data_IF_908835600459
#
_entry.id   IF_908835600459
#
_cell.length_a   1.000
_cell.length_b   1.000
_cell.length_c   1.000
_cell.angle_alpha   90.00
_cell.angle_beta   90.00
_cell.angle_gamma   90.00
#
_symmetry.space_group_name_H-M   'P 1'
#
loop_
_entity.id
_entity.type
_entity.pdbx_description
1 polymer ?
#
# COMPACT_ATOMS: atom_id res chain seq x y z
N UNK A 1 11.52 -17.55 7.56
CA UNK A 1 10.90 -18.10 6.27
C UNK A 1 12.29 -17.85 4.96
N UNK A 2 12.83 -18.86 4.63
CA UNK A 2 13.80 -18.84 3.82
C UNK A 2 13.79 -18.24 2.44
N UNK A 3 14.40 -17.59 1.75
CA UNK A 3 14.60 -16.72 0.59
C UNK A 3 14.16 -17.15 -1.03
N UNK A 4 13.71 -18.92 -0.78
CA UNK A 4 13.02 -19.39 -1.90
C UNK A 4 11.62 -19.14 -1.71
N UNK A 5 10.79 -19.56 -0.45
CA UNK A 5 9.56 -18.98 -0.01
C UNK A 5 9.38 -17.61 -0.44
N UNK A 6 10.12 -16.87 0.65
CA UNK A 6 9.61 -15.48 -0.38
C UNK A 6 9.50 -15.10 -1.48
N UNK A 7 10.23 -15.72 -2.68
CA UNK A 7 10.22 -15.63 -4.25
C UNK A 7 9.20 -15.93 -4.65
N UNK A 8 8.67 -17.45 -4.34
CA UNK A 8 7.40 -18.03 -4.64
C UNK A 8 6.05 -17.01 -3.94
N UNK A 9 5.95 -16.51 -2.74
CA UNK A 9 5.17 -15.66 -2.24
C UNK A 9 4.65 -14.51 -3.11
N UNK A 10 6.14 -14.04 -3.48
CA UNK A 10 6.27 -12.49 -4.72
C UNK A 10 5.83 -12.99 -5.91
N UNK A 11 5.58 -14.09 -6.56
CA UNK A 11 5.69 -14.30 -7.67
C UNK A 11 4.03 -14.78 -8.16
N UNK A 12 3.26 -15.11 -6.79
CA UNK A 12 2.04 -15.42 -6.49
C UNK A 12 0.99 -14.30 -6.87
N UNK A 13 1.62 -13.01 -6.74
CA UNK A 13 0.97 -11.33 -7.23
C UNK A 13 1.62 -11.63 -8.45
N UNK A 14 1.03 -11.32 -9.85
CA UNK A 14 1.13 -11.15 -11.14
C UNK A 14 1.23 -9.82 -11.36
N UNK A 15 0.98 -8.80 -10.70
CA UNK A 15 1.21 -7.31 -10.50
C UNK A 15 1.60 -6.52 -9.36
N UNK A 16 2.83 -6.02 -9.17
CA UNK A 16 3.09 -5.28 -8.04
C UNK A 16 3.43 -3.68 -8.51
N UNK A 17 2.90 -2.78 -8.18
CA UNK A 17 2.85 -1.36 -7.94
C UNK A 17 3.91 -0.89 -7.56
N UNK A 18 4.40 -1.33 -6.18
CA UNK A 18 5.42 -0.61 -5.44
C UNK A 18 6.41 -1.97 -5.70
N UNK A 19 7.86 -1.36 -5.68
CA UNK A 19 9.03 -1.72 -5.19
C UNK A 19 9.06 -1.80 -3.73
N UNK A 20 9.02 -3.24 -2.88
CA UNK A 20 9.43 -3.28 -1.24
C UNK A 20 10.22 -4.46 -1.20
N UNK A 21 11.30 -4.17 -0.41
CA UNK A 21 12.18 -5.32 0.46
C UNK A 21 11.08 -6.22 1.19
N UNK A 22 11.28 -7.46 0.99
CA UNK A 22 10.15 -7.78 1.71
C UNK A 22 10.87 -9.16 2.26
N UNK A 23 11.93 -9.57 2.69
CA UNK A 23 13.11 -10.33 2.92
C UNK A 23 14.30 -9.89 2.20
N UNK A 24 15.48 -9.84 3.31
CA UNK A 24 17.00 -9.57 3.05
C UNK A 24 16.94 -10.08 0.98
N UNK A 25 17.39 -8.92 0.61
CA UNK A 25 17.78 -9.32 -0.57
C UNK A 25 16.72 -9.76 -1.53
N UNK A 26 15.20 -9.98 -1.33
CA UNK A 26 14.32 -10.24 -1.67
C UNK A 26 13.20 -8.98 -1.80
N UNK A 27 13.38 -8.46 -3.48
CA UNK A 27 12.67 -7.05 -3.76
C UNK A 27 11.05 -7.78 -4.84
N UNK A 28 10.37 -7.09 -4.26
CA UNK A 28 8.95 -7.27 -5.38
C UNK A 28 9.08 -6.38 -6.80
N UNK A 29 8.78 -6.58 -7.75
CA UNK A 29 9.21 -6.66 -8.88
C UNK A 29 8.18 -5.16 -9.27
N UNK A 30 7.77 -4.23 -8.96
CA UNK A 30 7.08 -3.07 -9.06
C UNK A 30 7.42 -2.28 -9.50
N UNK A 31 6.46 -1.51 -10.40
CA UNK A 31 6.84 -0.33 -11.34
C UNK A 31 6.96 0.74 -10.85
N UNK A 32 7.13 0.92 -9.65
CA UNK A 32 7.62 2.38 -8.84
C UNK A 32 8.12 1.42 -7.55
N UNK A 33 9.54 2.44 -7.74
CA UNK A 33 10.28 2.67 -6.48
C UNK A 33 10.79 3.64 -5.55
N UNK A 34 9.85 3.65 -4.51
CA UNK A 34 9.85 4.83 -3.25
C UNK A 34 11.00 4.34 -2.15
N UNK A 35 11.86 3.58 -2.40
CA UNK A 35 12.35 3.20 -1.30
C UNK A 35 13.48 4.63 -1.49
N UNK A 36 14.02 5.35 -2.31
CA UNK A 36 14.94 6.09 -2.67
C UNK A 36 14.69 7.33 -2.05
N UNK A 37 13.34 8.24 -2.15
CA UNK A 37 12.52 9.22 -1.59
C UNK A 37 12.43 8.81 -0.17
N UNK A 38 11.56 7.40 0.53
CA UNK A 38 11.37 7.43 1.62
C UNK A 38 12.00 8.49 2.87
N UNK A 39 13.66 8.57 2.62
CA UNK A 39 14.14 9.34 3.66
C UNK A 39 13.92 10.64 3.55
N UNK A 40 13.46 11.30 2.60
CA UNK A 40 13.26 12.56 2.27
C UNK A 40 12.08 13.16 2.62
N UNK A 41 10.65 12.02 2.55
CA UNK A 41 9.73 12.48 3.05
C UNK A 41 8.57 11.87 4.33
N UNK A 42 9.42 10.80 4.76
CA UNK A 42 8.97 10.55 6.12
C UNK A 42 10.20 10.89 7.39
N UNK A 43 9.99 11.13 8.48
CA UNK A 43 10.75 11.30 9.52
C UNK A 43 11.69 9.82 10.06
N UNK A 44 12.79 9.96 10.34
CA UNK A 44 13.60 9.22 10.47
C UNK A 44 13.15 8.06 11.50
N UNK A 45 12.22 8.39 12.45
CA UNK A 45 11.55 8.28 13.42
C UNK A 45 10.23 8.06 13.76
N UNK A 46 9.04 7.25 13.97
CA UNK A 46 7.75 7.77 14.09
C UNK A 46 7.53 6.64 15.60
N UNK A 47 8.28 6.51 16.39
CA UNK A 47 7.64 5.96 17.30
C UNK A 47 6.60 6.59 18.16
N UNK A 48 5.83 5.95 19.03
CA UNK A 48 4.27 6.68 19.37
C UNK A 48 3.47 7.07 18.56
N UNK A 49 3.84 7.26 17.64
CA UNK A 49 2.85 8.12 16.75
C UNK A 49 1.87 6.73 15.83
N UNK A 50 0.69 6.90 16.04
CA UNK A 50 -0.47 6.42 15.09
C UNK A 50 -1.10 6.83 13.46
N UNK A 51 -0.43 6.46 12.60
CA UNK A 51 -0.31 7.18 11.52
C UNK A 51 -1.48 6.24 10.32
N UNK A 52 -1.83 7.13 9.27
CA UNK A 52 -2.94 6.85 8.07
C UNK A 52 -1.99 6.66 7.15
N UNK A 53 -1.78 5.29 6.09
CA UNK A 53 -1.93 5.53 4.88
C UNK A 53 -2.61 5.68 4.11
N UNK A 54 -3.30 6.65 3.38
CA UNK A 54 -4.82 6.83 2.28
C UNK A 54 -4.09 6.16 0.77
N UNK A 55 -4.84 5.66 0.80
CA UNK A 55 -4.73 4.52 -0.97
C UNK A 55 -3.36 3.55 -0.77
N UNK A 56 -3.10 2.81 -0.40
CA UNK A 56 -1.76 1.97 0.79
C UNK A 56 -1.58 1.06 -1.11
N UNK A 57 -2.65 0.43 -2.11
CA UNK A 57 -2.16 -0.29 -2.54
C UNK A 57 -1.60 -1.61 -2.34
N UNK A 58 -0.20 -1.29 -2.49
CA UNK A 58 0.64 -3.01 -2.01
C UNK A 58 1.09 -2.39 -0.59
N UNK A 59 0.84 -1.65 -0.48
CA UNK A 59 1.77 -0.98 1.21
C UNK A 59 2.86 -0.53 1.57
N UNK A 60 3.56 0.22 0.23
CA UNK A 60 4.95 0.36 0.80
C UNK A 60 5.06 2.12 1.39
N UNK A 61 3.86 2.88 1.58
CA UNK A 61 4.60 3.99 2.86
C UNK A 61 4.11 3.07 4.16
N UNK A 62 2.75 2.25 3.98
CA UNK A 62 2.30 1.54 5.53
C UNK A 62 3.72 1.01 6.26
N UNK A 63 4.02 0.26 5.42
CA UNK A 63 5.32 -0.81 5.86
C UNK A 63 6.33 0.14 6.17
N UNK A 64 6.72 1.39 5.50
CA UNK A 64 7.68 1.84 5.68
C UNK A 64 7.49 3.11 7.04
N UNK A 65 6.48 3.39 7.39
CA UNK A 65 5.90 4.05 8.81
C UNK A 65 5.83 2.70 9.84
N UNK A 66 5.61 1.98 9.89
CA UNK A 66 5.63 0.75 10.53
C UNK A 66 6.87 0.82 10.91
N UNK A 67 7.88 0.15 9.74
CA UNK A 67 10.08 0.09 9.99
C UNK A 67 9.81 0.88 11.05
N UNK A 68 9.36 2.14 10.76
CA UNK A 68 10.13 3.70 11.62
C UNK A 68 9.15 3.90 12.63
N UNK A 69 8.31 3.03 13.19
CA UNK A 69 8.08 2.60 14.65
C UNK A 69 6.79 3.13 14.72
N UNK A 70 5.62 3.48 14.13
CA UNK A 70 4.43 3.74 13.71
C UNK A 70 3.62 2.80 13.90
N UNK A 71 2.49 2.96 14.80
CA UNK A 71 1.43 2.20 14.92
C UNK A 71 0.74 2.51 13.47
N UNK A 72 0.29 1.73 12.26
CA UNK A 72 -0.20 1.97 11.12
C UNK A 72 -2.00 1.42 10.89
N UNK A 73 -2.56 2.61 10.47
CA UNK A 73 -3.00 1.84 9.78
C UNK A 73 -3.23 2.28 8.10
N UNK A 74 -3.66 1.48 7.07
CA UNK A 74 -4.10 1.60 5.62
C UNK A 74 -5.10 1.34 5.25
N UNK A 75 -5.53 2.33 4.18
CA UNK A 75 -6.83 2.41 3.66
C UNK A 75 -6.51 1.99 2.09
N UNK A 76 -7.22 1.43 1.88
CA UNK A 76 -7.73 1.54 -0.16
C UNK A 76 -9.50 0.73 -0.23
N UNK A 77 -9.64 1.28 -1.91
CA UNK A 77 -11.22 0.71 -1.97
C UNK A 77 -10.95 -1.15 -2.13
N UNK A 78 -12.05 -1.67 -2.06
CA UNK A 78 -12.42 -2.90 -2.02
C UNK A 78 -11.80 -3.61 -3.01
N UNK A 79 -11.60 -2.95 -4.32
CA UNK A 79 -11.22 -3.08 -5.36
C UNK A 79 -11.24 -2.12 -6.60
N UNK A 80 -10.27 -2.42 -7.88
CA UNK A 80 -10.13 -1.39 -8.81
C UNK A 80 -11.37 -0.37 -9.78
N UNK A 81 -12.43 -1.11 -9.17
CA UNK A 81 -13.91 -0.74 -9.88
C UNK A 81 -14.23 0.22 -9.38
N UNK A 82 -14.23 0.24 -7.62
CA UNK A 82 -14.34 1.41 -6.96
C UNK A 82 -13.02 2.63 -6.95
N UNK A 83 -12.44 2.58 -7.69
CA UNK A 83 -11.23 3.39 -7.32
C UNK A 83 -11.80 4.48 -8.56
N UNK A 84 -11.49 5.89 -8.83
CA UNK A 84 -11.96 7.29 -9.38
C UNK A 84 -10.67 6.93 -10.40
N UNK A 85 -10.77 6.33 -11.42
CA UNK A 85 -10.03 6.82 -12.55
C UNK A 85 -10.10 7.79 -13.59
N UNK A 86 -9.64 8.46 -14.01
CA UNK A 86 -9.67 9.54 -14.84
C UNK A 86 -10.47 9.13 -15.60
N UNK A 87 -11.24 10.25 -16.52
CA UNK A 87 -12.43 9.29 -17.56
C UNK A 87 -11.70 9.01 -18.74
N UNK A 88 -10.99 9.97 -19.13
CA UNK A 88 -10.22 9.98 -20.56
C UNK A 88 -10.10 8.42 -20.52
N UNK A 89 -9.18 8.21 -19.94
CA UNK A 89 -8.70 7.08 -19.78
C UNK A 89 -9.26 5.52 -19.13
N UNK A 90 -10.12 5.92 -18.35
CA UNK A 90 -10.68 4.93 -17.73
C UNK A 90 -10.68 3.65 -18.54
N UNK A 91 -11.54 3.25 -19.68
CA UNK A 91 -11.88 2.02 -20.36
C UNK A 91 -10.30 1.32 -20.71
N UNK A 92 -8.86 2.54 -21.10
CA UNK A 92 -7.91 1.69 -21.23
C UNK A 92 -7.45 1.42 -20.02
N UNK A 93 -7.36 1.91 -18.64
CA UNK A 93 -7.01 1.48 -17.74
C UNK A 93 -7.53 0.40 -16.76
N UNK A 94 -8.53 0.33 -17.07
CA UNK A 94 -9.69 -0.64 -16.69
C UNK A 94 -9.34 -2.29 -17.34
N UNK A 95 -9.11 -2.23 -18.79
CA UNK A 95 -8.60 -2.93 -19.82
C UNK A 95 -7.18 -3.81 -19.51
N UNK A 96 -6.45 -2.88 -19.05
CA UNK A 96 -4.69 -3.20 -18.78
C UNK A 96 -4.88 -3.57 -17.32
N UNK A 97 -5.78 -3.01 -16.33
CA UNK A 97 -5.91 -3.79 -14.99
C UNK A 97 -6.45 -5.30 -15.18
N UNK A 98 -7.15 -5.22 -15.89
CA UNK A 98 -7.59 -6.88 -15.98
C UNK A 98 -6.78 -7.50 -16.98
N UNK A 99 -5.92 -7.74 -17.90
CA UNK A 99 -4.92 -7.79 -18.58
C UNK A 99 -3.67 -8.00 -17.39
N UNK A 100 -3.42 -7.53 -16.51
CA UNK A 100 -2.29 -7.99 -15.07
C UNK A 100 -2.78 -8.00 -14.46
N UNK A 101 -4.20 -8.88 -14.40
CA UNK A 101 -4.64 -9.43 -13.18
C UNK A 101 -4.56 -9.05 -11.77
N UNK A 102 -4.84 -7.62 -11.93
CA UNK A 102 -4.48 -6.56 -10.73
C UNK A 102 -5.57 -6.48 -9.51
N UNK A 103 -5.63 -7.01 -8.61
CA UNK A 103 -6.30 -7.06 -7.51
C UNK A 103 -5.64 -6.08 -6.17
N UNK A 104 -6.74 -5.19 -5.70
CA UNK A 104 -6.26 -4.84 -4.60
C UNK A 104 -6.40 -5.29 -3.35
N UNK A 105 -5.05 -4.84 -2.65
CA UNK A 105 -4.82 -6.09 -1.48
C UNK A 105 -4.33 -7.29 -1.83
N UNK A 106 -4.24 -8.11 -2.44
CA UNK A 106 -3.34 -8.85 -2.88
C UNK A 106 -2.16 -9.01 -2.95
N UNK A 107 -1.22 -7.84 -3.32
CA UNK A 107 0.29 -7.72 -2.93
C UNK A 107 0.60 -7.27 -1.82
N UNK A 108 -0.63 -6.49 -1.12
CA UNK A 108 -0.35 -6.03 0.31
C UNK A 108 -0.59 -7.37 1.12
N UNK A 109 -1.53 -8.20 0.84
CA UNK A 109 -1.35 -9.24 2.17
C UNK A 109 0.06 -10.14 2.01
N UNK A 110 0.44 -10.30 0.61
CA UNK A 110 1.76 -11.08 0.75
C UNK A 110 3.13 -10.41 1.10
N UNK A 111 2.69 -8.86 1.33
CA UNK A 111 3.85 -8.10 1.75
C UNK A 111 3.67 -8.36 3.19
N UNK A 112 2.46 -8.15 3.86
CA UNK A 112 2.44 -8.24 5.23
C UNK A 112 2.54 -9.14 5.86
N UNK A 113 2.55 -10.40 5.34
CA UNK A 113 2.96 -11.90 5.85
C UNK A 113 4.42 -11.96 5.82
N UNK A 114 4.79 -11.07 4.48
CA UNK A 114 6.36 -11.73 4.68
C UNK A 114 7.02 -10.49 5.20
N UNK A 115 6.87 -9.63 6.01
CA UNK A 115 7.40 -8.86 6.86
C UNK A 115 7.22 -9.03 8.12
N UNK A 116 5.79 -9.99 8.04
CA UNK A 116 5.18 -9.97 9.31
C UNK A 116 4.79 -8.33 10.40
N UNK A 117 4.01 -8.03 9.24
CA UNK A 117 3.71 -6.57 9.54
C UNK A 117 2.48 -6.67 10.53
N UNK A 118 2.20 -5.94 11.24
CA UNK A 118 0.74 -5.62 12.33
C UNK A 118 -0.11 -3.73 11.47
N UNK A 119 0.15 -4.15 10.39
CA UNK A 119 -0.34 -2.96 9.75
C UNK A 119 -1.80 -3.36 9.53
N UNK A 120 -2.66 -2.41 10.26
CA UNK A 120 -3.98 -2.60 10.09
C UNK A 120 -4.43 -2.23 8.82
N UNK A 121 -5.12 -3.30 7.77
CA UNK A 121 -5.75 -2.60 6.22
C UNK A 121 -7.19 -2.28 6.34
N UNK A 122 -7.85 -1.38 6.29
CA UNK A 122 -9.31 -0.96 6.20
C UNK A 122 -9.68 -0.81 5.12
N UNK A 123 -10.71 -1.53 4.54
CA UNK A 123 -11.31 -1.41 3.46
C UNK A 123 -11.85 0.16 3.23
N UNK A 124 -11.67 0.94 3.19
CA UNK A 124 -12.45 2.57 3.42
C UNK A 124 -12.35 3.08 2.02
N UNK A 125 -13.45 4.07 1.41
CA UNK A 125 -13.28 4.90 0.71
C UNK A 125 -12.90 6.61 1.55
N UNK A 126 -11.57 6.98 0.47
CA UNK A 126 -10.87 7.96 1.36
C UNK A 126 -12.23 9.55 1.63
N UNK A 127 -13.32 9.40 1.14
CA UNK A 127 -14.68 10.37 1.55
C UNK A 127 -15.24 9.83 2.47
N UNK A 128 -15.53 8.49 2.89
CA UNK A 128 -15.91 8.52 4.31
C UNK A 128 -15.05 8.04 5.57
N UNK A 129 -13.62 8.69 5.13
CA UNK A 129 -12.95 8.70 6.19
C UNK A 129 -13.36 9.26 7.86
N UNK A 130 -13.53 8.34 8.90
CA UNK A 130 -13.64 8.70 10.09
C UNK A 130 -12.99 8.35 11.16
N UNK A 131 -12.48 8.38 12.45
CA UNK A 131 -11.71 7.99 13.71
C UNK A 131 -12.88 6.75 13.71
N UNK A 132 -14.05 6.82 13.63
CA UNK A 132 -14.63 5.43 14.27
C UNK A 132 -14.29 4.04 13.00
N UNK A 133 -14.61 4.72 11.60
CA UNK A 133 -13.97 3.91 10.70
C UNK A 133 -12.61 3.58 10.70
N UNK A 134 -11.66 4.34 11.27
CA UNK A 134 -10.43 3.82 11.54
C UNK A 134 -10.08 3.27 12.72
N UNK A 135 -10.88 2.91 13.74
CA UNK A 135 -10.66 2.36 15.07
C UNK A 135 -9.86 3.71 16.10
N UNK A 136 -10.10 4.89 15.92
CA UNK A 136 -9.50 5.84 16.38
C UNK A 136 -8.97 6.80 15.56
N UNK A 137 -8.68 7.88 16.49
CA UNK A 137 -8.22 9.17 15.89
C UNK A 137 -6.58 8.68 15.06
N UNK A 138 -5.77 9.60 14.46
CA UNK A 138 -4.36 9.27 13.88
C UNK A 138 -3.72 10.84 14.35
N UNK A 139 -2.79 10.76 14.51
CA UNK A 139 -1.75 12.10 14.83
C UNK A 139 -1.10 12.39 13.45
N UNK A 140 -1.16 11.45 12.78
CA UNK A 140 -0.21 11.76 10.86
C UNK A 140 -0.88 10.94 10.45
N UNK A 141 -1.05 11.70 8.41
CA UNK A 141 -1.81 11.05 7.66
C UNK A 141 -1.02 11.25 6.36
N UNK A 142 -0.93 10.43 5.27
CA UNK A 142 0.36 10.18 4.52
C UNK A 142 -0.72 9.65 3.41
N UNK A 143 -0.58 10.77 2.33
CA UNK A 143 -0.99 10.89 1.07
C UNK A 143 -0.35 10.69 -0.03
N UNK A 144 0.42 10.29 -0.62
CA UNK A 144 1.18 9.82 -1.74
C UNK A 144 0.64 10.31 -2.73
N UNK A 145 0.05 9.46 -3.94
CA UNK A 145 -0.43 9.56 -5.37
C UNK A 145 -1.58 9.55 -5.55
N UNK A 146 -2.12 9.70 -4.06
CA UNK A 146 -4.10 9.60 -4.40
C UNK A 146 -4.73 10.76 -4.87
N UNK A 147 -4.36 12.06 -4.97
CA UNK A 147 -5.03 13.18 -5.22
C UNK A 147 -5.42 13.12 -6.64
N UNK A 148 -4.65 12.55 -7.56
CA UNK A 148 -4.88 12.22 -8.74
C UNK A 148 -6.54 11.82 -9.22
N UNK A 149 -6.75 10.40 -8.24
CA UNK A 149 -7.83 10.00 -8.41
C UNK A 149 -9.07 10.69 -7.21
N UNK A 150 -9.01 11.72 -7.05
CA UNK A 150 -10.50 12.68 -6.44
C UNK A 150 -10.85 13.74 -7.17
N UNK A 151 -11.62 13.43 -6.87
CA UNK A 151 -12.68 14.92 -7.48
C UNK A 151 -12.80 16.04 -6.80
#
# INVERSE_FOLDING_TARGET
>A
MDETSARDAVAANPHWYHSIEVAPGVVTPGQVDLRPTAGRLLPARMELVRALDVGTFDGFWAFEMERRGAEVVAIDVPALGAAEWPPVSRARLEAQAAEWDMELGRGFGIASALLGSEVDRVESDVYELSAEALSGPVAVAFSGAILLHLR
#
